data_IF_051303069004
#
_entry.id   IF_051303069004
#
_cell.length_a   1.000
_cell.length_b   1.000
_cell.length_c   1.000
_cell.angle_alpha   90.00
_cell.angle_beta   90.00
_cell.angle_gamma   90.00
#
_symmetry.space_group_name_H-M   'P 1'
#
loop_
_entity.id
_entity.type
_entity.pdbx_description
1 polymer ?
#
# COMPACT_ATOMS: atom_id res chain seq x y z
N UNK A 1 -21.92 4.34 20.86
CA UNK A 1 -22.07 4.17 19.48
C UNK A 1 -21.33 5.71 18.87
N UNK A 2 -21.41 6.97 19.16
CA UNK A 2 -21.17 7.98 18.79
C UNK A 2 -19.12 8.13 19.20
N UNK A 3 -19.37 7.93 20.19
CA UNK A 3 -17.37 7.30 19.87
C UNK A 3 -16.75 6.09 18.91
N UNK A 4 -17.74 5.22 18.86
CA UNK A 4 -17.02 4.62 18.21
C UNK A 4 -17.09 4.72 16.39
N UNK A 5 -18.15 5.48 16.16
CA UNK A 5 -17.96 6.09 14.41
C UNK A 5 -17.32 7.32 14.23
N UNK A 6 -16.90 8.41 15.42
CA UNK A 6 -15.70 8.57 15.20
C UNK A 6 -14.18 8.50 15.52
N UNK A 7 -13.69 7.41 16.42
CA UNK A 7 -12.48 6.77 15.75
C UNK A 7 -12.41 6.12 14.79
N UNK A 8 -13.40 4.96 14.31
CA UNK A 8 -13.13 4.34 12.82
C UNK A 8 -13.15 5.72 11.67
N UNK A 9 -14.02 6.53 11.93
CA UNK A 9 -14.17 7.64 10.67
C UNK A 9 -12.63 8.96 10.84
N UNK A 10 -12.23 8.79 12.07
CA UNK A 10 -10.53 9.44 11.86
C UNK A 10 -9.82 8.51 11.52
N UNK A 11 -9.86 6.98 11.35
CA UNK A 11 -9.07 6.35 11.26
C UNK A 11 -8.83 6.66 9.55
N UNK A 12 -10.17 6.36 8.68
CA UNK A 12 -10.32 6.64 7.67
C UNK A 12 -10.21 8.02 6.83
N UNK A 13 -10.24 8.97 7.51
CA UNK A 13 -10.03 10.19 7.23
C UNK A 13 -8.69 10.49 6.98
N UNK A 14 -7.17 9.81 8.09
CA UNK A 14 -6.07 9.83 7.96
C UNK A 14 -5.62 9.08 7.02
N UNK A 15 -6.19 7.85 6.21
CA UNK A 15 -6.29 7.07 5.62
C UNK A 15 -6.14 7.50 3.90
N UNK A 16 -7.14 8.54 3.94
CA UNK A 16 -7.70 9.59 2.59
C UNK A 16 -7.20 10.31 2.51
N UNK A 17 -6.33 11.52 3.29
CA UNK A 17 -5.62 12.26 3.75
C UNK A 17 -4.00 11.89 3.11
N UNK A 18 -3.43 10.77 3.79
CA UNK A 18 -2.10 10.24 3.72
C UNK A 18 -1.85 9.82 2.15
N UNK A 19 -3.34 9.51 1.40
CA UNK A 19 -3.09 8.28 0.03
C UNK A 19 -2.86 9.60 -0.90
N UNK A 20 -4.16 10.21 -0.81
CA UNK A 20 -3.89 11.94 -1.75
C UNK A 20 -2.71 12.25 -1.60
N UNK A 21 -2.35 12.82 -0.32
CA UNK A 21 -1.08 13.43 -0.49
C UNK A 21 0.61 13.04 -0.76
N UNK A 22 0.78 11.20 -1.12
CA UNK A 22 1.56 10.62 -1.63
C UNK A 22 1.34 10.09 -2.77
N UNK A 23 0.09 10.71 -3.60
CA UNK A 23 -0.42 10.39 -5.03
C UNK A 23 0.19 11.89 -5.30
N UNK A 24 -0.07 13.20 -4.78
CA UNK A 24 0.13 14.38 -5.09
C UNK A 24 1.80 14.70 -4.95
N UNK A 25 2.33 13.87 -4.37
CA UNK A 25 3.88 13.97 -4.20
C UNK A 25 4.52 12.92 -5.46
N UNK A 26 3.89 12.24 -6.21
CA UNK A 26 4.28 11.15 -7.29
C UNK A 26 3.88 12.36 -8.78
N UNK A 27 2.76 12.61 -8.55
CA UNK A 27 2.91 13.71 -9.80
C UNK A 27 3.77 14.79 -9.53
N UNK A 28 4.26 15.18 -8.66
CA UNK A 28 5.06 16.39 -8.53
C UNK A 28 6.59 15.97 -8.66
N UNK A 29 6.64 14.87 -8.30
CA UNK A 29 7.92 14.08 -8.62
C UNK A 29 8.33 13.79 -10.37
N UNK A 30 7.21 13.16 -10.44
CA UNK A 30 7.27 13.08 -12.30
C UNK A 30 7.11 14.33 -13.16
N UNK A 31 6.32 15.44 -12.77
CA UNK A 31 6.03 16.36 -13.64
C UNK A 31 7.58 17.16 -13.29
N UNK A 32 8.67 17.05 -12.15
CA UNK A 32 9.64 17.70 -12.43
C UNK A 32 10.79 16.90 -12.74
N UNK A 33 10.71 15.72 -13.02
CA UNK A 33 11.48 14.65 -13.76
C UNK A 33 11.11 15.05 -15.58
N UNK A 34 9.71 15.17 -15.83
CA UNK A 34 9.67 15.53 -17.17
C UNK A 34 10.44 16.73 -17.61
N UNK A 35 10.10 17.83 -16.80
CA UNK A 35 10.67 19.13 -17.18
C UNK A 35 12.28 18.97 -17.25
N UNK A 36 13.06 18.48 -15.91
CA UNK A 36 14.37 18.22 -16.14
C UNK A 36 14.43 17.16 -16.88
N UNK A 37 14.36 16.33 -17.56
CA UNK A 37 14.92 15.54 -18.85
C UNK A 37 15.26 16.38 -19.72
N UNK A 38 14.81 17.14 -20.26
CA UNK A 38 15.06 17.76 -21.39
C UNK A 38 16.72 19.03 -21.41
N UNK A 39 16.71 19.61 -19.77
CA UNK A 39 18.23 20.01 -19.85
C UNK A 39 19.03 18.65 -19.14
N UNK A 40 18.82 17.73 -18.84
CA UNK A 40 19.43 16.61 -18.65
C UNK A 40 20.10 16.15 -19.70
N UNK A 41 19.39 16.00 -20.91
CA UNK A 41 19.65 15.73 -22.62
C UNK A 41 20.72 16.59 -23.08
N UNK A 42 20.84 17.81 -22.61
CA UNK A 42 21.61 19.02 -23.10
C UNK A 42 22.89 18.99 -22.60
N UNK A 43 23.15 18.52 -21.37
CA UNK A 43 24.24 18.42 -20.33
C UNK A 43 25.40 17.41 -21.25
N UNK A 44 26.33 18.03 -21.08
CA UNK A 44 27.57 17.32 -21.86
C UNK A 44 27.72 15.64 -21.22
N UNK A 45 28.44 14.87 -21.58
CA UNK A 45 28.66 13.60 -21.05
C UNK A 45 29.61 13.26 -20.16
N UNK A 46 30.42 15.10 -20.07
CA UNK A 46 31.99 14.52 -19.40
C UNK A 46 31.50 15.48 -18.17
N UNK A 47 30.89 16.36 -18.09
CA UNK A 47 30.37 16.90 -16.46
C UNK A 47 30.23 15.67 -16.09
N UNK A 48 30.36 16.24 -14.45
CA UNK A 48 30.15 15.27 -13.21
C UNK A 48 29.39 16.43 -12.40
N UNK A 49 28.36 16.20 -11.86
CA UNK A 49 28.04 16.69 -9.95
C UNK A 49 28.09 15.70 -9.60
N UNK A 50 28.29 16.79 -8.03
CA UNK A 50 28.67 16.35 -6.56
C UNK A 50 27.49 16.64 -6.03
N UNK A 51 26.36 15.87 -5.50
CA UNK A 51 25.31 15.79 -5.22
C UNK A 51 26.03 16.37 -3.92
N UNK A 52 24.92 17.13 -2.56
CA UNK A 52 25.00 17.81 -1.69
C UNK A 52 24.12 16.53 -1.14
N UNK A 53 24.68 15.86 -0.03
CA UNK A 53 24.13 14.89 1.16
C UNK A 53 24.26 15.13 2.36
N UNK A 54 25.30 16.44 2.71
CA UNK A 54 24.82 16.52 4.08
C UNK A 54 26.08 17.60 4.06
N UNK A 55 26.20 18.08 5.34
CA UNK A 55 27.02 19.17 5.65
C UNK A 55 28.30 18.77 5.92
N UNK A 56 28.74 17.52 6.31
CA UNK A 56 30.52 17.10 6.06
C UNK A 56 30.62 15.56 5.56
N UNK A 57 29.20 15.53 4.49
CA UNK A 57 29.63 14.08 4.10
C UNK A 57 29.67 14.40 2.15
N UNK A 58 31.51 14.11 2.12
CA UNK A 58 31.83 13.56 0.63
C UNK A 58 31.41 12.74 0.04
N UNK A 59 30.75 12.88 -1.01
CA UNK A 59 30.42 12.10 -2.05
C UNK A 59 31.10 12.06 -3.41
N UNK A 60 31.26 11.11 -3.83
CA UNK A 60 32.19 11.14 -5.13
C UNK A 60 31.61 11.72 -6.27
N UNK A 61 31.81 12.44 -7.05
CA UNK A 61 31.19 13.57 -7.98
C UNK A 61 30.81 12.36 -9.07
N UNK A 62 29.32 12.46 -9.36
CA UNK A 62 28.40 11.20 -10.21
C UNK A 62 28.86 11.59 -11.85
N UNK A 63 29.72 10.98 -12.79
CA UNK A 63 29.40 11.51 -14.14
C UNK A 63 28.12 11.77 -14.88
N UNK A 64 27.83 12.58 -15.76
CA UNK A 64 26.37 12.96 -16.12
C UNK A 64 25.84 10.98 -17.05
N UNK A 65 27.35 10.76 -17.81
CA UNK A 65 26.84 9.40 -18.48
C UNK A 65 26.43 8.52 -17.95
N UNK A 66 26.35 8.83 -16.41
CA UNK A 66 25.83 7.58 -15.22
C UNK A 66 24.31 7.62 -15.35
N UNK A 67 24.36 9.11 -14.86
CA UNK A 67 22.68 9.71 -14.40
C UNK A 67 21.61 9.41 -15.41
N UNK A 68 22.48 9.53 -16.80
CA UNK A 68 21.71 9.50 -18.28
C UNK A 68 21.14 7.76 -18.49
N UNK A 69 22.17 7.08 -18.34
CA UNK A 69 21.82 5.94 -18.42
C UNK A 69 20.37 5.04 -17.53
N UNK A 70 19.83 6.04 -16.57
CA UNK A 70 19.04 5.50 -15.70
C UNK A 70 17.88 6.40 -15.75
N UNK A 71 18.05 7.06 -17.18
CA UNK A 71 16.54 8.17 -17.86
C UNK A 71 15.13 7.01 -17.94
N UNK A 72 15.70 6.25 -18.59
CA UNK A 72 14.55 5.69 -19.03
C UNK A 72 13.75 4.82 -18.10
N UNK A 73 14.70 4.64 -17.04
CA UNK A 73 13.91 3.38 -15.83
C UNK A 73 13.61 4.66 -14.50
N UNK A 74 13.71 5.90 -14.50
CA UNK A 74 13.23 6.23 -13.64
C UNK A 74 11.84 6.74 -13.46
N UNK A 75 10.96 7.02 -14.46
CA UNK A 75 9.70 6.89 -13.95
C UNK A 75 8.53 5.71 -13.83
N UNK A 76 9.08 4.62 -14.00
CA UNK A 76 8.91 3.36 -13.69
C UNK A 76 9.93 3.18 -11.82
N UNK A 77 10.39 3.68 -11.71
CA UNK A 77 11.47 3.63 -10.51
C UNK A 77 10.38 4.49 -9.51
N UNK A 78 9.90 5.56 -9.50
CA UNK A 78 9.34 6.24 -8.85
C UNK A 78 7.47 5.47 -9.00
N UNK A 79 7.32 5.28 -9.73
CA UNK A 79 5.64 4.47 -9.59
C UNK A 79 5.94 3.59 -8.58
N UNK A 80 6.93 2.92 -8.72
CA UNK A 80 6.91 1.77 -7.87
C UNK A 80 7.46 2.03 -6.24
N UNK A 81 8.13 3.24 -6.03
CA UNK A 81 8.43 3.32 -4.51
C UNK A 81 6.85 4.00 -4.08
N UNK A 82 5.83 4.87 -5.15
CA UNK A 82 4.97 5.68 -4.69
C UNK A 82 3.93 4.36 -4.39
N UNK A 83 3.40 3.79 -5.36
CA UNK A 83 3.01 2.30 -5.44
C UNK A 83 2.97 1.27 -3.95
N UNK A 84 4.80 1.05 -3.72
CA UNK A 84 5.00 0.72 -2.11
C UNK A 84 4.48 1.23 -0.97
N UNK A 85 4.12 2.75 -0.92
CA UNK A 85 3.71 3.41 -0.02
C UNK A 85 2.19 3.24 -0.12
N UNK A 86 1.43 3.38 -1.13
CA UNK A 86 0.54 3.33 -0.87
C UNK A 86 -0.37 2.17 -0.49
N UNK A 87 0.56 0.74 -0.78
CA UNK A 87 0.26 -0.52 -0.48
C UNK A 87 0.32 -0.16 0.90
N UNK A 88 1.56 0.23 1.65
CA UNK A 88 1.78 0.13 2.94
C UNK A 88 0.49 0.80 4.17
N UNK A 89 0.50 2.00 3.59
CA UNK A 89 -1.14 2.83 3.63
C UNK A 89 -2.06 2.22 3.92
N UNK A 90 -2.78 1.49 2.82
CA UNK A 90 -3.83 0.56 2.89
C UNK A 90 -3.48 -0.82 4.47
N UNK A 91 -2.11 -1.23 4.69
CA UNK A 91 -1.94 -2.38 5.36
C UNK A 91 -2.08 -1.65 6.64
N UNK A 92 -1.81 -0.54 6.79
CA UNK A 92 -1.74 0.27 8.22
C UNK A 92 -3.05 0.54 8.61
N UNK A 93 -3.88 0.89 7.39
CA UNK A 93 -5.51 1.19 7.77
C UNK A 93 -6.45 -0.64 8.23
N UNK A 94 -6.27 -1.42 7.48
CA UNK A 94 -6.27 -2.49 7.84
C UNK A 94 -5.81 -3.02 9.51
N UNK A 95 -4.76 -2.85 10.06
CA UNK A 95 -4.31 -2.70 11.09
C UNK A 95 -5.03 -1.86 12.31
N UNK A 96 -5.27 -0.56 11.85
CA UNK A 96 -5.55 0.31 13.04
C UNK A 96 -7.21 0.18 13.11
N UNK A 97 -7.97 -0.06 11.64
CA UNK A 97 -9.08 -0.81 12.09
C UNK A 97 -9.66 -1.96 13.48
N UNK A 98 -8.61 -3.00 12.90
CA UNK A 98 -8.72 -4.16 13.45
C UNK A 98 -7.91 -3.76 15.22
N UNK A 99 -7.06 -2.96 15.34
CA UNK A 99 -6.67 -2.66 16.55
C UNK A 99 -8.23 -1.99 17.43
N UNK A 100 -8.63 -1.01 16.94
CA UNK A 100 -10.01 -0.48 17.51
C UNK A 100 -11.22 -2.01 17.49
N UNK A 101 -11.27 -2.14 16.84
CA UNK A 101 -12.07 -3.47 16.98
C UNK A 101 -11.61 -4.36 18.50
N UNK A 102 -10.38 -4.40 18.46
CA UNK A 102 -10.13 -5.31 19.99
C UNK A 102 -10.08 -4.19 20.92
N UNK A 103 -9.48 -3.37 21.05
CA UNK A 103 -9.95 -2.45 22.17
C UNK A 103 -11.72 -2.60 22.34
N UNK A 104 -12.46 -2.73 21.40
CA UNK A 104 -14.02 -1.68 21.60
C UNK A 104 -14.20 -3.73 22.49
N UNK A 105 -13.81 -4.89 21.85
CA UNK A 105 -14.12 -6.18 22.30
C UNK A 105 -13.71 -6.25 23.96
N UNK A 106 -12.24 -5.81 24.04
CA UNK A 106 -11.84 -5.66 25.23
C UNK A 106 -12.93 -4.77 26.33
N UNK A 107 -13.19 -3.28 26.15
CA UNK A 107 -13.47 -2.93 26.74
C UNK A 107 -15.30 -2.66 26.81
N UNK A 108 -15.58 -4.04 26.65
CA UNK A 108 -17.30 -4.20 26.44
C UNK A 108 -18.02 -3.53 25.63
N UNK A 109 -17.57 -2.32 24.90
CA UNK A 109 -18.20 -1.64 23.39
C UNK A 109 -19.08 -2.34 22.24
N UNK A 110 -18.20 -4.00 22.23
CA UNK A 110 -18.94 -3.93 20.88
C UNK A 110 -18.44 -5.47 21.38
N UNK A 111 -19.04 -6.94 21.20
CA UNK A 111 -18.65 -8.19 20.99
C UNK A 111 -18.30 -8.13 19.12
N UNK A 112 -17.40 -9.30 18.75
CA UNK A 112 -16.84 -9.01 17.42
C UNK A 112 -17.06 -10.80 17.34
N UNK A 113 -18.52 -10.93 16.97
CA UNK A 113 -17.97 -12.80 17.22
C UNK A 113 -17.01 -13.66 15.82
N UNK A 114 -16.85 -12.22 14.86
CA UNK A 114 -16.06 -12.47 13.60
C UNK A 114 -14.85 -12.46 13.65
N UNK A 115 -14.32 -12.25 15.24
CA UNK A 115 -12.64 -12.62 15.53
C UNK A 115 -12.48 -13.76 15.45
N UNK A 116 -13.45 -14.78 16.30
CA UNK A 116 -12.90 -16.36 16.34
C UNK A 116 -12.28 -16.74 17.81
N UNK A 117 -11.33 -17.83 17.66
CA UNK A 117 -10.17 -17.82 18.74
C UNK A 117 -9.38 -17.56 18.11
N UNK A 118 -8.37 -17.10 18.95
CA UNK A 118 -6.83 -16.66 19.11
C UNK A 118 -5.87 -18.05 20.19
N UNK A 119 -5.31 -18.63 20.22
CA UNK A 119 -3.98 -18.95 20.42
C UNK A 119 -3.23 -18.13 21.13
N UNK A 120 -2.95 -17.49 22.36
CA UNK A 120 -2.41 -17.18 23.01
C UNK A 120 -1.42 -17.26 23.76
N UNK A 121 0.33 -17.66 23.56
CA UNK A 121 1.10 -17.52 24.32
C UNK A 121 1.03 -16.43 25.20
N UNK A 122 1.51 -16.34 26.74
CA UNK A 122 1.85 -15.24 27.53
C UNK A 122 3.03 -15.19 28.24
N UNK A 123 4.11 -14.51 28.28
CA UNK A 123 5.25 -14.03 29.14
C UNK A 123 5.07 -13.66 30.50
N UNK A 124 5.69 -14.63 31.21
CA UNK A 124 5.38 -14.82 32.91
C UNK A 124 6.72 -13.65 33.09
N UNK A 125 7.32 -13.50 32.34
CA UNK A 125 8.45 -12.56 32.50
C UNK A 125 9.03 -11.15 32.55
N UNK A 126 7.41 -10.70 31.53
CA UNK A 126 6.97 -9.53 31.51
C UNK A 126 6.79 -8.76 32.61
N UNK A 127 7.31 -7.47 32.74
CA UNK A 127 6.34 -6.14 33.62
C UNK A 127 4.98 -5.49 32.83
N UNK A 128 4.88 -6.50 31.74
CA UNK A 128 3.62 -6.11 31.27
C UNK A 128 2.05 -6.87 31.59
N UNK A 129 1.18 -6.27 31.94
CA UNK A 129 -0.09 -6.79 32.80
C UNK A 129 -1.08 -7.73 31.52
N UNK A 130 -1.30 -9.02 32.24
CA UNK A 130 -1.81 -10.33 31.25
C UNK A 130 -2.73 -9.22 29.95
N UNK A 131 -3.88 -8.22 30.42
CA UNK A 131 -4.41 -8.33 29.37
C UNK A 131 -3.51 -7.25 28.36
N UNK A 132 -3.28 -6.67 28.76
CA UNK A 132 -2.11 -5.80 27.27
C UNK A 132 -1.33 -6.63 27.24
N UNK A 133 -0.76 -8.06 26.88
CA UNK A 133 -0.01 -8.53 26.20
C UNK A 133 -1.00 -9.35 25.61
N UNK A 134 -2.56 -9.51 26.07
CA UNK A 134 -3.13 -10.65 25.29
C UNK A 134 -3.64 -9.52 24.46
N UNK A 135 -4.18 -8.47 24.61
CA UNK A 135 -4.39 -7.32 23.16
C UNK A 135 -3.34 -7.05 22.23
N UNK A 136 -2.55 -6.72 22.61
CA UNK A 136 -1.31 -6.82 21.46
C UNK A 136 -0.84 -8.23 20.79
N UNK A 137 -1.15 -9.05 21.57
CA UNK A 137 -0.72 -10.56 20.42
C UNK A 137 -1.66 -10.58 19.73
N UNK A 138 -3.11 -10.25 20.35
CA UNK A 138 -4.10 -10.72 18.88
C UNK A 138 -3.66 -9.62 17.93
N UNK A 139 -3.18 -8.42 18.24
CA UNK A 139 -2.81 -7.47 17.40
C UNK A 139 -1.92 -7.93 16.18
N UNK A 140 -1.29 -8.22 17.11
CA UNK A 140 0.90 -8.52 16.21
C UNK A 140 -0.03 -9.62 15.22
N UNK A 141 -0.57 -10.88 16.08
CA UNK A 141 -0.65 -11.82 15.21
C UNK A 141 -1.55 -11.83 13.86
N UNK A 142 -2.65 -10.80 13.68
CA UNK A 142 -3.14 -10.42 12.67
C UNK A 142 -2.15 -9.91 11.93
N UNK A 143 -1.37 -8.90 11.61
CA UNK A 143 -0.32 -8.22 10.65
C UNK A 143 0.24 -9.60 10.24
N UNK A 144 0.40 -10.92 10.46
CA UNK A 144 1.27 -11.81 10.00
C UNK A 144 0.49 -13.04 9.43
N UNK A 145 -1.19 -12.71 9.79
CA UNK A 145 -2.09 -12.78 8.71
C UNK A 145 -1.93 -12.72 7.48
N UNK A 146 -2.30 -13.80 6.58
CA UNK A 146 -2.22 -13.97 4.97
C UNK A 146 -2.88 -12.34 4.72
N UNK A 147 -3.05 -11.55 3.63
CA UNK A 147 -3.81 -10.35 3.55
C UNK A 147 -5.07 -10.66 3.00
N UNK A 148 -5.18 -11.36 2.64
CA UNK A 148 -6.89 -12.31 1.84
C UNK A 148 -7.47 -12.22 3.10
N UNK A 149 -7.20 -12.68 3.87
CA UNK A 149 -7.88 -13.29 5.06
C UNK A 149 -8.16 -12.06 6.43
N UNK A 150 -6.88 -10.90 6.60
CA UNK A 150 -7.11 -9.83 6.89
C UNK A 150 -8.06 -8.48 6.12
N UNK A 151 -8.40 -8.49 4.96
CA UNK A 151 -9.05 -8.08 4.19
C UNK A 151 -10.68 -8.25 4.02
N UNK A 152 -10.85 -9.54 4.36
CA UNK A 152 -12.47 -10.23 4.39
C UNK A 152 -12.47 -10.35 5.72
N UNK A 153 -11.53 -10.16 7.20
CA UNK A 153 -11.99 -10.35 8.13
C UNK A 153 -12.93 -8.27 8.46
N UNK A 154 -11.82 -7.40 7.69
CA UNK A 154 -12.62 -6.05 8.01
C UNK A 154 -13.06 -5.96 7.39
N UNK A 155 -13.86 -6.46 6.22
CA UNK A 155 -14.55 -5.99 5.67
C UNK A 155 -16.01 -6.54 6.04
N UNK A 156 -16.01 -7.52 6.30
CA UNK A 156 -17.36 -8.86 7.26
C UNK A 156 -17.63 -7.91 8.07
N UNK A 157 -17.16 -7.13 8.91
CA UNK A 157 -16.95 -6.79 10.20
C UNK A 157 -18.31 -5.22 9.89
N UNK A 158 -17.73 -4.67 8.41
CA UNK A 158 -18.04 -3.40 8.85
C UNK A 158 -19.13 -3.12 6.83
N UNK A 159 -19.28 -4.36 6.39
CA UNK A 159 -19.35 -4.06 4.75
C UNK A 159 -20.40 -5.42 4.74
N UNK A 160 -21.62 -5.45 5.64
CA UNK A 160 -22.55 -6.88 5.84
C UNK A 160 -22.91 -6.98 4.23
N UNK A 161 -23.02 -6.05 2.78
CA UNK A 161 -24.23 -5.67 1.87
C UNK A 161 -22.99 -6.53 0.64
N UNK A 162 -21.67 -6.56 1.10
CA UNK A 162 -20.36 -6.53 0.33
C UNK A 162 -20.54 -5.79 -0.89
N UNK A 163 -20.64 -4.36 -0.94
CA UNK A 163 -20.51 -3.28 -2.07
C UNK A 163 -18.78 -3.17 -2.05
N UNK A 164 -18.45 -3.01 -2.96
CA UNK A 164 -17.26 -2.46 -3.88
C UNK A 164 -16.57 -3.94 -3.88
N UNK A 165 -17.15 -5.19 -4.42
CA UNK A 165 -15.92 -6.60 -4.49
C UNK A 165 -15.07 -6.11 -5.48
N UNK A 166 -15.26 -5.13 -6.93
CA UNK A 166 -14.57 -4.41 -8.16
C UNK A 166 -13.20 -4.43 -7.10
N UNK A 167 -13.48 -3.26 -6.41
CA UNK A 167 -12.53 -2.47 -5.51
C UNK A 167 -11.92 -3.09 -4.88
N UNK A 168 -12.02 -3.62 -3.87
CA UNK A 168 -11.43 -4.64 -2.92
C UNK A 168 -10.47 -5.60 -3.94
N UNK A 169 -11.29 -6.44 -4.94
CA UNK A 169 -10.59 -7.28 -5.75
C UNK A 169 -9.03 -6.45 -6.44
N UNK A 170 -9.30 -5.30 -7.28
CA UNK A 170 -8.05 -4.17 -7.51
C UNK A 170 -7.05 -3.68 -6.60
N UNK A 171 -7.53 -3.54 -5.20
CA UNK A 171 -6.90 -3.76 -4.05
C UNK A 171 -6.06 -4.67 -3.71
N UNK A 172 -6.46 -5.94 -4.05
CA UNK A 172 -5.55 -7.22 -3.48
C UNK A 172 -4.99 -7.18 -4.72
N UNK A 173 -5.12 -7.14 -5.98
CA UNK A 173 -4.68 -6.99 -7.06
C UNK A 173 -2.88 -6.02 -6.84
N UNK A 174 -3.32 -4.92 -6.32
CA UNK A 174 -2.04 -3.87 -6.21
C UNK A 174 -1.31 -4.51 -5.41
N UNK A 175 -1.84 -4.99 -4.02
CA UNK A 175 -0.70 -5.86 -2.99
C UNK A 175 0.05 -6.90 -4.03
N UNK A 176 -0.48 -7.69 -4.68
CA UNK A 176 0.00 -8.87 -5.23
C UNK A 176 1.19 -8.33 -6.20
N UNK A 177 0.63 -7.26 -6.60
CA UNK A 177 1.63 -6.58 -7.79
C UNK A 177 2.94 -5.86 -7.03
N UNK A 178 2.99 -5.07 -5.86
CA UNK A 178 3.89 -4.94 -4.63
C UNK A 178 4.75 -6.15 -4.17
N UNK A 179 3.61 -6.83 -3.98
CA UNK A 179 4.94 -8.00 -3.54
C UNK A 179 5.82 -8.69 -4.62
N UNK A 180 5.15 -8.79 -5.94
CA UNK A 180 6.17 -9.55 -7.25
C UNK A 180 7.28 -7.80 -7.43
N UNK A 181 6.97 -6.81 -6.81
CA UNK A 181 8.25 -6.13 -7.34
C UNK A 181 8.81 -6.22 -6.16
N UNK A 182 8.91 -6.00 -5.10
CA UNK A 182 9.61 -6.66 -3.92
C UNK A 182 10.83 -7.46 -3.34
N UNK A 183 9.91 -8.92 -4.09
CA UNK A 183 10.89 -10.28 -3.93
C UNK A 183 10.85 -10.95 -5.10
N UNK A 184 10.40 -10.33 -6.33
CA UNK A 184 10.63 -11.09 -7.65
C UNK A 184 11.18 -9.98 -8.95
N UNK A 185 11.51 -8.68 -8.41
CA UNK A 185 11.84 -7.83 -9.07
C UNK A 185 10.86 -7.58 -10.27
N UNK A 186 9.82 -7.47 -10.51
CA UNK A 186 8.26 -7.01 -10.57
C UNK A 186 7.98 -8.45 -11.95
N UNK A 187 9.08 -9.54 -11.90
CA UNK A 187 8.40 -10.59 -12.58
C UNK A 187 6.84 -11.34 -11.77
N UNK A 188 6.27 -11.70 -12.82
CA UNK A 188 5.01 -12.29 -12.46
C UNK A 188 5.36 -13.55 -12.71
N UNK A 189 4.59 -14.68 -11.32
CA UNK A 189 4.89 -16.05 -11.34
C UNK A 189 3.51 -16.70 -11.36
N UNK A 190 3.41 -17.86 -11.31
CA UNK A 190 2.52 -18.59 -11.26
C UNK A 190 1.94 -18.50 -9.84
N UNK A 191 2.51 -18.07 -8.88
CA UNK A 191 1.79 -17.89 -7.45
C UNK A 191 0.80 -16.94 -7.25
N UNK A 192 1.65 -15.47 -8.11
CA UNK A 192 0.91 -14.58 -7.74
C UNK A 192 -0.27 -14.46 -8.86
N UNK A 193 -0.56 -15.22 -9.81
CA UNK A 193 -1.69 -15.91 -10.98
C UNK A 193 -2.79 -16.49 -10.23
N UNK A 194 -1.94 -17.27 -9.58
CA UNK A 194 -2.81 -18.73 -8.16
C UNK A 194 -3.38 -17.79 -7.30
N UNK A 195 -3.16 -16.79 -6.69
CA UNK A 195 -3.64 -16.15 -5.73
C UNK A 195 -4.64 -15.19 -6.05
N UNK A 196 -4.82 -14.26 -7.60
CA UNK A 196 -5.62 -13.70 -8.15
C UNK A 196 -6.50 -14.38 -8.68
N UNK A 197 -6.72 -15.68 -8.62
CA UNK A 197 -7.71 -16.70 -9.37
C UNK A 197 -7.93 -16.23 -10.96
N UNK A 198 -6.60 -16.32 -11.47
CA UNK A 198 -6.67 -15.64 -13.37
C UNK A 198 -5.38 -15.93 -13.67
N UNK A 199 -5.18 -16.41 -15.18
CA UNK A 199 -4.18 -16.68 -15.76
C UNK A 199 -3.36 -15.46 -16.23
N UNK A 200 -4.08 -13.86 -16.04
CA UNK A 200 -3.28 -13.07 -16.57
C UNK A 200 -3.17 -11.82 -15.67
N UNK A 201 -2.49 -10.88 -15.51
CA UNK A 201 -2.88 -9.71 -14.88
C UNK A 201 -3.15 -8.76 -15.87
N UNK A 202 -4.43 -7.52 -15.63
CA UNK A 202 -4.27 -6.13 -16.50
C UNK A 202 -3.83 -5.41 -15.79
N UNK A 203 -3.47 -4.53 -16.14
CA UNK A 203 -3.14 -3.06 -15.65
C UNK A 203 -2.91 -2.05 -16.53
N UNK A 204 -3.64 -0.27 -16.09
CA UNK A 204 -3.48 0.29 -17.56
C UNK A 204 -1.80 0.96 -17.97
N UNK A 205 -1.61 0.87 -19.03
CA UNK A 205 -0.84 1.52 -19.80
C UNK A 205 -0.77 3.25 -19.28
N UNK A 206 0.50 3.84 -19.10
CA UNK A 206 0.72 5.53 -19.54
C UNK A 206 -0.20 6.21 -19.96
N UNK A 207 -1.00 5.46 -21.44
CA UNK A 207 -2.46 6.23 -21.90
C UNK A 207 -3.91 5.74 -21.68
N UNK A 208 -3.71 4.74 -20.24
CA UNK A 208 -4.57 5.01 -19.75
C UNK A 208 -5.96 3.54 -20.37
N UNK A 209 -5.08 2.61 -21.24
CA UNK A 209 -5.34 1.86 -21.70
C UNK A 209 -5.15 0.34 -21.30
N UNK A 210 -5.35 -0.80 -20.97
CA UNK A 210 -5.14 -2.32 -20.52
C UNK A 210 -4.54 -2.73 -21.19
N UNK A 211 -3.19 -2.92 -20.95
CA UNK A 211 -1.87 -4.01 -21.22
C UNK A 211 -2.22 -5.30 -19.98
N UNK A 212 -2.24 -6.39 -20.89
CA UNK A 212 -1.72 -8.02 -20.50
C UNK A 212 -0.76 -8.07 -19.76
N UNK A 213 -0.48 -8.92 -18.59
CA UNK A 213 0.38 -9.37 -18.73
C UNK A 213 0.72 -10.79 -17.86
N UNK A 214 1.08 -12.00 -18.42
CA UNK A 214 1.50 -13.47 -18.37
C UNK A 214 2.24 -13.83 -16.91
N UNK A 215 2.55 -15.11 -16.76
CA UNK A 215 3.45 -15.18 -16.14
C UNK A 215 5.40 -15.04 -16.70
N UNK A 216 5.81 -14.59 -15.86
CA UNK A 216 7.07 -14.54 -16.36
C UNK A 216 7.75 -12.85 -17.20
N UNK A 217 6.31 -11.97 -17.75
CA UNK A 217 6.32 -10.84 -17.77
C UNK A 217 6.73 -10.01 -16.44
N UNK A 218 7.47 -8.95 -16.68
CA UNK A 218 8.11 -7.87 -16.24
C UNK A 218 6.90 -6.86 -16.10
N UNK A 219 6.35 -6.88 -14.80
CA UNK A 219 5.24 -5.65 -14.84
C UNK A 219 6.06 -4.28 -14.46
N UNK A 220 5.30 -2.93 -15.44
CA UNK A 220 6.02 -1.78 -15.56
C UNK A 220 5.06 -0.97 -14.75
N UNK A 221 4.63 -0.53 -14.01
CA UNK A 221 3.93 0.58 -13.08
C UNK A 221 3.80 1.79 -13.89
N UNK A 222 2.31 2.13 -14.22
CA UNK A 222 2.00 3.49 -14.81
C UNK A 222 1.33 4.63 -13.42
N UNK A 223 1.64 5.63 -13.52
CA UNK A 223 0.92 6.84 -12.91
C UNK A 223 -0.87 6.57 -13.04
N UNK A 224 -1.55 5.72 -14.15
CA UNK A 224 -2.44 5.78 -14.37
C UNK A 224 -3.03 4.47 -13.81
N UNK A 225 -2.25 3.28 -13.57
CA UNK A 225 -2.64 2.24 -12.37
C UNK A 225 -2.57 2.55 -11.35
N UNK A 226 -1.72 3.58 -10.82
CA UNK A 226 -1.65 3.90 -9.88
C UNK A 226 -2.96 5.01 -9.26
N UNK A 227 -3.23 5.92 -10.15
CA UNK A 227 -4.27 6.29 -9.67
C UNK A 227 -5.68 5.52 -9.48
N UNK A 228 -6.39 4.64 -10.53
CA UNK A 228 -7.15 3.77 -10.37
C UNK A 228 -6.69 3.02 -8.89
N UNK A 229 -5.78 2.24 -8.28
CA UNK A 229 -5.52 1.72 -7.21
C UNK A 229 -5.55 2.51 -6.21
N UNK A 230 -5.46 4.14 -6.18
CA UNK A 230 -6.06 4.95 -5.27
C UNK A 230 -7.60 5.26 -5.62
N UNK A 231 -8.38 5.66 -6.23
CA UNK A 231 -9.39 5.32 -6.63
C UNK A 231 -10.37 4.10 -6.05
N UNK A 232 -9.74 3.26 -5.96
CA UNK A 232 -10.47 1.76 -5.17
C UNK A 232 -10.60 1.94 -3.99
N UNK A 233 -8.81 2.57 -2.99
CA UNK A 233 -8.79 2.74 -1.95
C UNK A 233 -9.73 3.61 -1.03
N UNK A 234 -9.72 4.50 -1.72
CA UNK A 234 -10.88 5.60 -1.22
C UNK A 234 -12.46 4.74 -1.55
N UNK A 235 -12.90 4.43 -2.59
CA UNK A 235 -14.33 4.00 -2.38
C UNK A 235 -14.31 3.11 -1.65
N UNK A 236 -13.58 2.06 -1.41
CA UNK A 236 -13.80 0.94 -0.08
C UNK A 236 -13.69 1.84 1.34
N UNK A 237 -12.43 2.74 1.20
CA UNK A 237 -12.82 3.22 2.83
C UNK A 237 -13.99 4.32 2.64
N UNK A 238 -14.90 4.83 1.79
CA UNK A 238 -16.12 5.01 1.98
C UNK A 238 -17.02 4.32 2.31
N UNK A 239 -16.80 2.96 1.46
CA UNK A 239 -17.83 2.34 1.65
C UNK A 239 -17.55 1.81 3.34
N UNK A 240 -17.08 1.50 3.96
CA UNK A 240 -16.38 1.12 5.29
C UNK A 240 -16.93 2.05 6.32
N UNK A 241 -17.15 3.68 6.06
CA UNK A 241 -17.82 4.31 6.81
C UNK A 241 -19.47 3.98 7.87
N UNK A 242 -19.35 4.28 8.64
CA UNK A 242 -20.39 3.94 9.40
C UNK A 242 -21.78 4.85 8.77
N UNK A 243 -22.67 4.08 7.91
CA UNK A 243 -24.17 5.05 7.14
C UNK A 243 -24.44 5.55 8.91
N UNK A 244 -25.38 7.19 8.58
CA UNK A 244 -26.24 7.28 9.94
C UNK A 244 -27.42 6.90 8.93
N UNK A 245 -27.94 5.12 9.64
CA UNK A 245 -29.08 5.13 10.69
C UNK A 245 -29.48 4.65 11.27
#
# INVERSE_FOLDING_TARGET
MKSYKNNLDNIIDRLIIDVNSTFMKLLAASTMYELGQETLSQIDNKVSISPKVGINLHIEPIPIVDIKKFRDDYPYFLSEVFHGKLVQLWNNCLHDIFSLFIDFHFTWKRNFKELGKHSIKLDFSSDENFYSQIQNRIIDDFDFEKYRYREKLINKILNLNDVGRDELAAIHKNVLIRNAIQHKNGVIDSYTLKELGSSQIKILDMNGKLKVYKENDKILLSIPEIYSFKSSILSIGQIWRVNDD
#
